data_IF_295646009409
#
_entry.id   IF_295646009409
#
_cell.length_a   1.000
_cell.length_b   1.000
_cell.length_c   1.000
_cell.angle_alpha   90.00
_cell.angle_beta   90.00
_cell.angle_gamma   90.00
#
_symmetry.space_group_name_H-M   'P 1'
#
loop_
_entity.id
_entity.type
_entity.pdbx_description
1 polymer ?
#
# COMPACT_ATOMS: atom_id res chain seq x y z
N UNK A 1 -12.40 10.67 10.20
CA UNK A 1 -12.16 9.18 11.19
C UNK A 1 -12.95 9.19 12.36
N UNK A 2 -12.62 7.83 13.01
CA UNK A 2 -12.94 7.78 14.41
C UNK A 2 -11.64 7.97 14.85
N UNK A 3 -11.60 8.76 16.22
CA UNK A 3 -10.91 9.33 17.02
C UNK A 3 -9.77 7.86 17.31
N UNK A 4 -8.69 7.92 17.52
CA UNK A 4 -7.81 6.65 18.53
C UNK A 4 -8.63 6.45 19.64
N UNK A 5 -8.25 5.43 20.22
CA UNK A 5 -8.57 4.87 21.73
C UNK A 5 -7.24 5.57 22.36
N UNK A 6 -7.31 5.74 23.85
CA UNK A 6 -6.44 6.33 24.38
C UNK A 6 -5.44 5.49 24.79
N UNK A 7 -4.22 5.60 24.82
CA UNK A 7 -2.97 5.29 24.81
C UNK A 7 -2.58 4.28 25.87
N UNK A 8 -3.53 4.32 26.95
CA UNK A 8 -3.75 3.54 28.14
C UNK A 8 -4.78 2.05 27.78
N UNK A 9 -5.70 2.44 26.79
CA UNK A 9 -6.35 1.38 26.29
C UNK A 9 -5.99 0.40 25.18
N UNK A 10 -4.49 1.03 24.83
CA UNK A 10 -4.29 0.21 23.78
C UNK A 10 -3.08 -0.73 23.95
N UNK A 11 -3.49 -1.88 25.39
CA UNK A 11 -2.49 -2.88 25.75
C UNK A 11 -3.27 -4.27 25.83
N UNK A 12 -2.53 -5.20 25.64
CA UNK A 12 -3.19 -6.51 25.83
C UNK A 12 -3.70 -7.11 27.29
N UNK A 13 -4.66 -7.40 27.56
CA UNK A 13 -5.28 -8.03 29.07
C UNK A 13 -3.83 -9.27 29.15
N UNK A 14 -3.44 -8.61 30.51
CA UNK A 14 -2.11 -9.72 30.91
C UNK A 14 -2.74 -11.12 30.99
N UNK A 15 -1.91 -11.79 30.76
CA UNK A 15 -2.33 -13.82 30.59
C UNK A 15 -2.97 -13.87 29.16
N UNK A 16 -3.80 -13.37 28.36
CA UNK A 16 -4.53 -13.43 27.32
C UNK A 16 -4.20 -13.04 26.30
N UNK A 17 -3.59 -14.15 25.07
CA UNK A 17 -3.34 -13.79 23.62
C UNK A 17 -4.49 -13.80 22.46
N UNK A 18 -5.21 -12.42 22.38
CA UNK A 18 -5.90 -12.03 21.07
C UNK A 18 -5.75 -12.28 19.90
N UNK A 19 -6.42 -13.24 19.43
CA UNK A 19 -6.24 -13.47 17.99
C UNK A 19 -5.99 -12.36 17.23
N UNK A 20 -6.53 -11.49 17.61
CA UNK A 20 -6.58 -9.43 16.82
C UNK A 20 -5.25 -9.00 17.43
N UNK A 21 -4.54 -9.51 18.26
CA UNK A 21 -3.37 -8.56 18.93
C UNK A 21 -2.21 -7.88 17.96
N UNK A 22 -1.96 -8.73 16.85
CA UNK A 22 -0.95 -8.53 16.04
C UNK A 22 -1.42 -7.08 14.56
N UNK A 23 -3.01 -7.57 14.57
CA UNK A 23 -2.94 -6.33 13.85
C UNK A 23 -3.10 -5.22 14.66
N UNK A 24 -4.06 -5.65 15.92
CA UNK A 24 -3.77 -4.34 16.80
C UNK A 24 -3.21 -3.55 16.85
N UNK A 25 -1.60 -4.03 17.20
CA UNK A 25 -0.69 -3.30 17.28
C UNK A 25 -0.15 -2.42 15.85
N UNK A 26 -0.05 -3.22 15.07
CA UNK A 26 -0.06 -2.37 13.71
C UNK A 26 -0.98 -0.97 13.69
N UNK A 27 -2.33 -1.44 14.11
CA UNK A 27 -2.95 -0.20 13.85
C UNK A 27 -2.98 1.05 15.38
N UNK A 28 -2.55 0.80 16.03
CA UNK A 28 -1.61 0.99 17.67
C UNK A 28 -0.49 1.86 17.06
N UNK A 29 0.38 1.51 15.93
CA UNK A 29 1.75 2.45 15.37
C UNK A 29 1.14 3.35 14.80
N UNK A 30 0.20 2.84 13.59
CA UNK A 30 -0.17 4.49 12.92
C UNK A 30 -1.02 5.40 13.94
N UNK A 31 -1.76 5.19 14.85
CA UNK A 31 -2.49 6.06 15.66
C UNK A 31 -1.72 6.75 16.49
N UNK A 32 0.03 6.45 16.82
CA UNK A 32 1.13 7.09 17.63
C UNK A 32 1.67 7.86 16.52
N UNK A 33 1.50 7.28 15.43
CA UNK A 33 2.17 8.06 14.09
C UNK A 33 1.24 9.17 14.03
N UNK A 34 -0.32 9.32 13.80
CA UNK A 34 -1.75 10.03 13.70
C UNK A 34 -0.71 11.11 14.89
N UNK A 35 -0.84 10.99 15.65
CA UNK A 35 -1.35 11.98 17.02
C UNK A 35 0.45 12.54 16.82
N UNK A 36 1.72 11.72 16.25
CA UNK A 36 2.43 12.92 16.50
C UNK A 36 2.99 13.80 15.06
N UNK A 37 2.36 13.20 13.61
CA UNK A 37 2.45 13.73 12.86
C UNK A 37 1.11 14.72 12.25
N UNK A 38 0.00 14.45 12.50
CA UNK A 38 -1.12 15.06 11.89
C UNK A 38 -2.08 14.33 11.17
N UNK A 39 -1.58 13.38 10.91
CA UNK A 39 -1.76 11.92 9.46
C UNK A 39 -1.31 10.80 9.62
N UNK A 40 -1.79 9.69 9.20
CA UNK A 40 -1.97 8.22 8.94
C UNK A 40 -0.88 8.14 8.04
N UNK A 41 -0.04 7.03 8.23
CA UNK A 41 0.98 6.95 7.19
C UNK A 41 0.12 6.67 6.41
N UNK A 42 0.62 6.91 5.35
CA UNK A 42 -0.19 6.86 3.59
C UNK A 42 0.70 6.46 2.67
N UNK A 43 0.04 5.62 1.57
CA UNK A 43 0.30 4.39 0.75
C UNK A 43 0.26 5.17 -0.93
N UNK A 44 0.46 5.71 -1.92
CA UNK A 44 -0.30 5.89 -2.79
C UNK A 44 -0.88 4.89 -3.91
N UNK A 45 -1.90 4.73 -4.57
CA UNK A 45 -1.92 3.42 -5.47
C UNK A 45 -1.64 4.25 -6.83
N UNK A 46 -2.04 3.52 -7.99
CA UNK A 46 -1.20 3.70 -9.19
C UNK A 46 -2.64 2.78 -9.57
N UNK A 47 -3.50 3.09 -10.01
CA UNK A 47 -4.09 2.54 -11.13
C UNK A 47 -4.09 2.69 -12.24
N UNK A 48 -3.60 1.32 -13.21
CA UNK A 48 -3.99 1.43 -14.08
C UNK A 48 -4.66 1.02 -15.30
N UNK A 49 -5.20 1.66 -16.14
CA UNK A 49 -6.58 1.35 -17.34
C UNK A 49 -7.59 1.85 -16.77
N UNK A 50 -8.92 1.52 -17.19
CA UNK A 50 -10.01 2.14 -16.76
C UNK A 50 -10.48 1.67 -14.69
N UNK A 51 -11.59 1.86 -14.50
CA UNK A 51 -11.99 1.99 -13.49
C UNK A 51 -12.67 0.29 -13.35
N UNK A 52 -13.05 -0.31 -14.49
CA UNK A 52 -13.22 -1.97 -14.46
C UNK A 52 -12.44 -2.69 -14.29
N UNK A 53 -11.24 -2.01 -14.70
CA UNK A 53 -10.10 -3.21 -14.56
C UNK A 53 -9.50 -3.10 -13.31
N UNK A 54 -9.10 -1.75 -12.85
CA UNK A 54 -8.57 -1.56 -11.96
C UNK A 54 -9.34 -1.75 -10.05
N UNK A 55 -10.55 -1.70 -10.15
CA UNK A 55 -11.25 -1.24 -9.09
C UNK A 55 -11.04 -3.00 -8.17
N UNK A 56 -11.16 -4.31 -8.50
CA UNK A 56 -10.68 -5.18 -7.84
C UNK A 56 -9.39 -5.20 -6.79
N UNK A 57 -8.73 -4.96 -7.50
CA UNK A 57 -7.12 -4.55 -6.88
C UNK A 57 -6.86 -3.42 -5.95
N UNK A 58 -7.68 -2.15 -6.49
CA UNK A 58 -7.28 -1.31 -5.85
C UNK A 58 -8.47 -1.49 -4.29
N UNK A 59 -9.15 -2.09 -4.33
CA UNK A 59 -10.56 -2.83 -3.27
C UNK A 59 -9.47 -3.43 -2.22
N UNK A 60 -9.06 -4.41 -3.11
CA UNK A 60 -8.42 -5.27 -2.28
C UNK A 60 -7.19 -4.47 -1.80
N UNK A 61 -6.24 -3.36 -2.38
CA UNK A 61 -4.84 -3.36 -1.72
C UNK A 61 -5.69 -2.10 -0.45
N UNK A 62 -6.62 -1.44 -0.47
CA UNK A 62 -7.37 -0.46 0.44
C UNK A 62 -7.64 -1.16 1.53
N UNK A 63 -8.05 -2.07 1.65
CA UNK A 63 -8.68 -2.83 2.31
C UNK A 63 -7.42 -3.73 3.61
N UNK A 64 -6.59 -3.89 2.50
CA UNK A 64 -5.32 -5.00 3.30
C UNK A 64 -4.36 -3.87 4.04
N UNK A 65 -4.10 -2.76 3.33
CA UNK A 65 -3.44 -1.86 4.26
C UNK A 65 -4.15 -0.64 5.20
N UNK A 66 -5.46 -0.70 4.82
CA UNK A 66 -6.23 -0.08 6.38
C UNK A 66 -6.54 -1.27 7.25
N UNK A 67 -5.73 -2.44 7.07
CA UNK A 67 -6.21 -3.96 8.26
C UNK A 67 -5.02 -3.17 9.14
N UNK A 68 -3.40 -2.91 8.55
CA UNK A 68 -2.47 -2.11 9.47
C UNK A 68 -2.86 -0.70 9.93
N UNK A 69 -3.84 -0.15 9.56
CA UNK A 69 -3.95 1.23 9.55
C UNK A 69 -3.57 2.19 8.41
N UNK A 70 -2.78 1.47 7.81
CA UNK A 70 -2.19 2.42 6.22
C UNK A 70 -2.82 3.11 5.45
N UNK A 71 -3.42 4.80 5.45
CA UNK A 71 -4.19 5.08 4.89
C UNK A 71 -3.52 5.33 3.65
N UNK A 72 -4.70 5.27 2.27
CA UNK A 72 -4.06 5.30 1.10
C UNK A 72 -5.13 6.22 0.35
N UNK A 73 -3.83 6.90 -0.76
CA UNK A 73 -4.14 8.14 -1.97
C UNK A 73 -4.35 7.28 -2.89
N UNK A 74 -6.04 7.45 -3.54
CA UNK A 74 -5.94 6.74 -4.53
C UNK A 74 -6.80 8.09 -5.53
N UNK A 75 -6.04 8.25 -6.55
CA UNK A 75 -6.43 9.36 -7.31
C UNK A 75 -7.46 8.92 -8.72
N UNK A 76 -7.36 7.52 -8.96
CA UNK A 76 -8.31 7.28 -9.88
C UNK A 76 -7.62 6.59 -10.95
N UNK A 77 -8.16 6.13 -12.29
CA UNK A 77 -7.17 6.05 -13.24
C UNK A 77 -5.49 7.07 -13.51
N UNK A 78 -4.39 6.23 -13.78
CA UNK A 78 -3.35 7.23 -14.19
C UNK A 78 -2.77 7.12 -15.46
N UNK A 79 -2.33 7.65 -16.17
CA UNK A 79 -1.51 7.59 -16.37
C UNK A 79 -0.05 8.05 -16.96
N UNK A 80 1.13 7.30 -16.98
CA UNK A 80 2.14 8.37 -16.95
C UNK A 80 2.55 9.28 -17.74
N UNK A 81 3.01 10.75 -17.16
CA UNK A 81 3.52 11.68 -17.39
C UNK A 81 1.82 12.75 -17.91
N UNK A 82 1.10 12.06 -16.59
CA UNK A 82 0.18 13.12 -16.67
C UNK A 82 -0.11 13.62 -15.15
N UNK A 83 -0.27 15.18 -14.64
CA UNK A 83 -0.05 15.25 -13.13
C UNK A 83 -0.75 14.49 -12.36
N UNK A 84 -1.95 13.46 -12.61
CA UNK A 84 -2.37 12.58 -11.50
C UNK A 84 -1.53 11.49 -11.11
N UNK A 85 -0.73 10.94 -12.17
CA UNK A 85 0.24 10.07 -12.12
C UNK A 85 1.29 10.77 -11.16
N UNK A 86 2.13 12.20 -11.25
CA UNK A 86 2.83 12.61 -10.50
C UNK A 86 2.48 12.85 -9.08
N UNK A 87 1.06 13.15 -9.04
CA UNK A 87 0.60 13.35 -7.33
C UNK A 87 0.10 12.14 -6.75
N UNK A 88 0.38 10.91 -7.33
CA UNK A 88 0.34 9.33 -7.16
C UNK A 88 1.60 8.79 -6.86
N UNK A 89 2.56 9.77 -7.44
CA UNK A 89 3.85 9.29 -7.24
C UNK A 89 4.88 10.16 -6.22
N UNK A 90 4.45 10.87 -5.78
CA UNK A 90 4.79 11.84 -4.63
C UNK A 90 4.75 11.21 -3.13
N UNK A 91 4.41 10.16 -3.18
CA UNK A 91 4.82 8.99 -1.51
C UNK A 91 5.82 8.19 -1.59
N UNK A 92 6.23 8.10 -0.62
CA UNK A 92 7.47 7.42 -0.68
C UNK A 92 7.28 5.74 -1.39
N UNK A 93 6.28 5.40 -0.95
CA UNK A 93 6.04 3.55 -1.28
C UNK A 93 4.28 3.73 -1.76
N UNK A 94 4.31 3.45 -2.80
CA UNK A 94 3.26 2.96 -3.90
C UNK A 94 2.43 1.50 -3.94
N UNK A 95 1.67 1.48 -5.19
CA UNK A 95 1.45 0.17 -5.07
C UNK A 95 0.27 -0.07 -6.10
N UNK A 96 1.14 -0.87 -7.36
CA UNK A 96 0.46 -0.53 -9.02
C UNK A 96 -0.63 -1.70 -8.86
N UNK A 97 -2.03 -1.27 -9.53
CA UNK A 97 -3.18 -1.43 -9.11
C UNK A 97 -3.82 -2.09 -10.43
N UNK A 98 -4.06 -2.97 -10.91
CA UNK A 98 -4.55 -3.76 -12.35
C UNK A 98 -4.92 -4.87 -12.81
N UNK A 99 -5.35 -5.02 -14.09
CA UNK A 99 -4.81 -6.65 -14.36
C UNK A 99 -4.07 -6.90 -14.92
N UNK A 100 -3.78 -8.66 -14.86
CA UNK A 100 -2.61 -8.71 -15.08
C UNK A 100 -1.97 -8.74 -16.84
N UNK A 101 -3.34 -8.48 -17.11
CA UNK A 101 -3.53 -7.90 -18.89
C UNK A 101 -2.77 -6.52 -18.98
N UNK A 102 -3.14 -5.37 -18.24
CA UNK A 102 -2.34 -4.14 -18.12
C UNK A 102 -1.39 -3.99 -17.73
N UNK A 103 -0.73 -5.13 -16.79
CA UNK A 103 0.48 -5.22 -15.96
C UNK A 103 1.39 -5.58 -17.65
N UNK A 104 0.94 -6.84 -18.14
CA UNK A 104 1.75 -6.70 -19.53
C UNK A 104 2.10 -5.97 -20.35
N UNK A 105 1.36 -4.88 -20.86
CA UNK A 105 0.69 -4.46 -21.27
C UNK A 105 1.53 -2.64 -21.52
N UNK A 106 1.34 -2.29 -19.96
CA UNK A 106 1.98 -1.08 -19.76
C UNK A 106 2.70 -1.03 -18.19
N UNK A 107 3.15 -2.59 -17.30
CA UNK A 107 3.44 -2.38 -16.07
C UNK A 107 5.01 -1.96 -16.06
N UNK A 108 5.72 -2.42 -16.91
CA UNK A 108 7.10 -1.96 -16.77
C UNK A 108 7.40 -0.25 -17.10
N UNK A 109 6.41 -0.15 -17.90
CA UNK A 109 6.98 1.63 -18.60
C UNK A 109 6.45 2.13 -17.14
N UNK A 110 5.49 1.80 -16.36
CA UNK A 110 5.01 2.41 -15.28
C UNK A 110 5.96 1.98 -13.88
N UNK A 111 6.32 1.13 -13.95
CA UNK A 111 7.86 0.70 -12.73
C UNK A 111 8.73 1.91 -13.50
N UNK A 112 9.34 1.92 -14.63
CA UNK A 112 10.50 2.96 -15.14
C UNK A 112 9.65 4.43 -14.76
N UNK A 113 8.65 4.62 -15.26
CA UNK A 113 8.20 6.17 -14.80
C UNK A 113 8.17 6.46 -12.94
N UNK A 114 8.22 5.47 -12.38
CA UNK A 114 7.43 5.61 -11.06
C UNK A 114 9.26 5.83 -10.39
N UNK A 115 10.20 5.21 -10.82
CA UNK A 115 11.39 5.12 -10.65
C UNK A 115 12.06 6.06 -10.66
N UNK A 116 11.82 7.00 -11.97
CA UNK A 116 11.99 8.41 -12.80
C UNK A 116 11.67 9.62 -11.62
N UNK A 117 10.25 9.19 -11.19
CA UNK A 117 9.70 10.25 -10.39
C UNK A 117 10.21 10.22 -8.60
N UNK A 118 11.39 9.12 -8.53
CA UNK A 118 12.01 9.12 -6.96
C UNK A 118 11.03 8.32 -6.49
N UNK A 119 10.37 7.44 -6.13
CA UNK A 119 9.77 6.78 -6.11
C UNK A 119 10.50 5.70 -5.37
N UNK A 120 10.50 5.58 -3.87
CA UNK A 120 11.82 4.55 -3.04
C UNK A 120 11.35 3.07 -3.08
N UNK A 121 9.89 2.36 -2.94
CA UNK A 121 9.19 1.07 -3.18
C UNK A 121 8.72 1.22 -3.99
N UNK A 122 8.14 0.40 -4.73
CA UNK A 122 7.17 0.40 -5.58
C UNK A 122 6.84 -1.48 -5.46
N UNK A 123 5.28 -1.74 -5.39
CA UNK A 123 4.62 -2.45 -4.96
C UNK A 123 4.34 -2.92 -5.99
N UNK A 124 3.27 -4.07 -6.39
CA UNK A 124 2.14 -4.75 -7.22
C UNK A 124 1.47 -5.15 -6.51
N UNK A 125 -0.10 -4.78 -6.58
CA UNK A 125 -1.10 -5.88 -6.35
C UNK A 125 -1.24 -6.77 -7.08
N UNK A 126 -0.53 -7.93 -7.58
CA UNK A 126 -0.46 -9.48 -8.23
C UNK A 126 0.44 -10.15 -7.93
N UNK A 127 0.77 -10.71 -9.14
CA UNK A 127 1.58 -11.92 -8.70
C UNK A 127 3.11 -11.69 -9.67
N UNK A 128 3.75 -11.79 -9.14
CA UNK A 128 5.43 -11.58 -10.07
C UNK A 128 5.31 -12.34 -11.05
N UNK A 129 4.28 -13.35 -11.25
CA UNK A 129 4.61 -14.11 -12.92
C UNK A 129 4.27 -12.80 -14.48
N UNK A 130 3.46 -11.74 -13.58
CA UNK A 130 2.99 -11.03 -14.74
C UNK A 130 4.32 -9.80 -15.21
N UNK A 131 5.69 -10.31 -14.53
CA UNK A 131 6.82 -9.50 -14.67
C UNK A 131 7.75 -10.42 -14.99
N UNK A 132 7.67 -12.07 -14.99
CA UNK A 132 9.10 -12.68 -15.23
C UNK A 132 10.20 -12.18 -16.56
N UNK A 133 9.31 -11.53 -17.38
CA UNK A 133 10.49 -11.25 -18.59
C UNK A 133 10.98 -9.56 -18.66
N UNK A 134 10.12 -9.10 -17.50
CA UNK A 134 10.81 -7.36 -17.63
C UNK A 134 11.93 -7.14 -17.05
N UNK A 135 12.44 -6.14 -17.61
CA UNK A 135 13.83 -5.18 -17.18
C UNK A 135 13.65 -4.70 -16.00
N UNK A 136 12.15 -4.24 -16.03
CA UNK A 136 12.19 -3.12 -14.65
C UNK A 136 10.86 -3.98 -13.88
N UNK A 137 11.10 -4.35 -12.30
CA UNK A 137 10.26 -4.87 -11.99
C UNK A 137 9.44 -3.99 -10.43
N UNK A 138 8.59 -4.25 -9.61
CA UNK A 138 8.40 -4.35 -8.53
C UNK A 138 9.00 -4.93 -7.58
N UNK A 139 9.50 -3.49 -6.67
CA UNK A 139 10.15 -4.28 -5.39
C UNK A 139 9.76 -5.81 -4.86
N UNK A 140 8.39 -5.70 -4.66
CA UNK A 140 7.45 -6.74 -3.62
C UNK A 140 6.39 -6.56 -4.33
N UNK A 141 5.47 -7.58 -4.22
CA UNK A 141 4.08 -8.43 -4.55
C UNK A 141 3.17 -8.13 -3.65
N UNK A 142 2.09 -7.71 -3.74
CA UNK A 142 0.73 -8.18 -2.56
C UNK A 142 -0.12 -9.07 -3.15
N UNK A 143 -0.16 -10.12 -2.81
CA UNK A 143 -1.15 -11.26 -2.81
C UNK A 143 -1.82 -12.02 -2.28
N UNK A 144 -2.60 -12.60 -2.20
CA UNK A 144 -3.95 -13.29 -1.43
C UNK A 144 -3.35 -14.70 -0.62
N UNK A 145 -1.96 -14.47 -0.55
CA UNK A 145 -1.00 -15.48 0.20
C UNK A 145 -0.14 -15.00 0.90
N UNK A 146 0.16 -13.71 0.98
CA UNK A 146 1.37 -12.79 1.90
C UNK A 146 0.81 -13.33 3.53
N UNK A 147 2.10 -13.41 3.73
CA UNK A 147 1.94 -12.68 5.41
C UNK A 147 1.40 -11.53 5.99
N UNK A 148 0.26 -11.21 6.06
CA UNK A 148 0.10 -9.68 5.86
C UNK A 148 0.42 -9.10 7.16
N UNK A 149 0.12 -9.87 7.74
CA UNK A 149 0.71 -9.17 9.28
C UNK A 149 2.57 -8.80 9.18
N UNK A 150 3.44 -9.23 9.01
CA UNK A 150 4.56 -9.07 8.94
C UNK A 150 5.10 -8.34 7.33
N UNK A 151 3.85 -8.31 6.72
CA UNK A 151 4.25 -7.33 5.52
C UNK A 151 3.41 -5.98 5.72
N UNK A 152 2.82 -5.82 6.26
CA UNK A 152 2.08 -4.49 7.09
C UNK A 152 3.04 -3.58 8.14
N UNK A 153 3.93 -4.43 9.29
CA UNK A 153 4.93 -4.22 10.03
C UNK A 153 6.05 -3.53 9.39
N UNK A 154 6.39 -4.58 7.74
CA UNK A 154 7.62 -3.93 7.06
C UNK A 154 7.72 -2.70 6.47
N UNK A 155 6.44 -2.27 6.36
CA UNK A 155 5.62 -1.07 5.12
C UNK A 155 5.52 -0.03 6.85
N UNK A 156 5.33 -0.14 7.63
CA UNK A 156 4.96 0.47 8.85
C UNK A 156 6.07 1.25 9.18
N UNK A 157 7.67 0.27 8.81
CA UNK A 157 8.56 0.45 9.11
C UNK A 157 9.32 1.57 7.81
N UNK A 158 9.18 1.30 6.86
CA UNK A 158 9.33 2.16 5.80
C UNK A 158 8.40 3.56 5.46
N UNK A 159 7.36 3.67 6.47
CA UNK A 159 6.97 5.07 6.34
C UNK A 159 7.18 5.54 7.70
N UNK A 160 7.89 5.05 8.57
CA UNK A 160 8.29 5.63 10.02
C UNK A 160 7.59 5.17 11.19
N UNK A 161 7.06 4.34 11.28
CA UNK A 161 5.59 4.28 11.90
C UNK A 161 5.64 3.23 12.88
#
# INVERSE_FOLDING_TARGET
AEAPLAPELRNEPAGVRRWAAEFEALRNRSDAFLEAKGERPTIGLIPVGPLSRHNIRTGFTTNLLASGGIAVSNPGEVVPGTPEFEAAAATDIVVICGTDQEYAATGESVVEKLREAGVKQILLAGAPTSFENAQHSPDGYLTMKIDAASTLSTLLDGLGA
#
